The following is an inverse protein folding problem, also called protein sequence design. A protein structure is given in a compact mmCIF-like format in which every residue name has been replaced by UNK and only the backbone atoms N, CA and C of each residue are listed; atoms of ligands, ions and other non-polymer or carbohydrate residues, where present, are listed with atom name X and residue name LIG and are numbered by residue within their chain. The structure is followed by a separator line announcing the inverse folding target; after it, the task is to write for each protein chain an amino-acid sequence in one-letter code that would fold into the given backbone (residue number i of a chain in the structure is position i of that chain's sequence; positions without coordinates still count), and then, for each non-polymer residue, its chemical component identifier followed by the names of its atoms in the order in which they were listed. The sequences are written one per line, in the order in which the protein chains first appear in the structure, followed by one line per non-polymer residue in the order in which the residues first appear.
data_IF_364159694837
#
_entry.id   IF_364159694837
#
_cell.length_a   1.000
_cell.length_b   1.000
_cell.length_c   1.000
_cell.angle_alpha   90.00
_cell.angle_beta   90.00
_cell.angle_gamma   90.00
#
_symmetry.space_group_name_H-M   'P 1'
#
loop_
_entity.id
_entity.type
_entity.pdbx_description
1 polymer ?
#
# COMPACT_ATOMS: atom_id res chain seq x y z
N UNK A 1 -5.12 27.34 -18.24
CA UNK A 1 -5.05 27.41 -17.09
C UNK A 1 -4.66 27.15 -16.47
N UNK A 2 -4.84 27.42 -15.57
CA UNK A 2 -4.23 27.66 -14.86
C UNK A 2 -2.99 26.25 -13.81
N UNK A 3 -3.65 25.76 -14.28
CA UNK A 3 -2.63 24.73 -13.03
C UNK A 3 -0.97 24.52 -12.59
N UNK A 4 -0.34 25.64 -13.76
CA UNK A 4 0.72 25.53 -13.51
C UNK A 4 1.16 26.98 -12.81
N UNK A 5 -0.19 28.02 -12.16
CA UNK A 5 -0.22 28.92 -11.43
C UNK A 5 -0.54 28.32 -9.77
N UNK A 6 -0.26 27.37 -9.49
CA UNK A 6 -0.51 26.57 -8.05
C UNK A 6 0.78 26.63 -7.68
N UNK A 7 0.40 27.30 -6.36
CA UNK A 7 1.63 27.56 -5.53
C UNK A 7 1.77 27.13 -4.07
N UNK A 8 0.55 26.44 -3.70
CA UNK A 8 0.83 25.73 -2.61
C UNK A 8 1.23 24.18 -2.61
N UNK A 9 1.51 23.99 -1.05
CA UNK A 9 1.98 22.16 -0.84
C UNK A 9 0.46 21.81 -1.29
N UNK A 10 -0.60 21.77 -1.03
CA UNK A 10 -2.00 21.33 -0.64
C UNK A 10 -2.74 21.71 -1.62
N UNK A 11 -3.82 21.08 -2.28
CA UNK A 11 -5.12 21.95 -2.49
C UNK A 11 -6.23 21.46 -2.26
N UNK A 12 -7.30 21.79 -1.60
CA UNK A 12 -8.35 21.46 -0.99
C UNK A 12 -9.90 21.24 -2.42
N UNK A 13 -10.35 20.33 -2.07
CA UNK A 13 -11.82 20.35 -3.44
C UNK A 13 -12.66 20.21 -2.03
N UNK A 14 -14.12 20.29 -2.21
CA UNK A 14 -14.90 19.67 -1.71
C UNK A 14 -15.85 19.23 -2.36
N UNK A 15 -15.80 18.01 -2.40
CA UNK A 15 -16.57 16.76 -3.17
C UNK A 15 -18.36 16.23 -2.45
N UNK A 16 -19.06 16.03 -3.42
CA UNK A 16 -20.03 15.74 -3.64
C UNK A 16 -20.53 14.11 -3.22
N UNK A 17 -20.84 13.57 -2.70
CA UNK A 17 -21.16 11.91 -3.31
C UNK A 17 -22.21 11.70 -3.19
N UNK A 18 -22.25 11.25 -5.13
CA UNK A 18 -23.49 10.42 -5.61
C UNK A 18 -23.29 9.49 -5.85
N UNK A 19 -24.11 8.66 -5.36
CA UNK A 19 -23.86 6.82 -5.98
C UNK A 19 -23.76 7.27 -7.69
N UNK A 20 -24.37 7.54 -8.58
CA UNK A 20 -24.14 7.21 -10.03
C UNK A 20 -22.87 8.55 -10.37
N UNK A 21 -22.19 8.98 -9.50
CA UNK A 21 -21.12 10.20 -10.37
C UNK A 21 -19.74 9.57 -10.20
N UNK A 22 -19.06 9.90 -10.95
CA UNK A 22 -17.98 9.62 -10.79
C UNK A 22 -16.74 10.60 -11.06
N UNK A 23 -15.77 10.55 -9.89
CA UNK A 23 -14.81 12.17 -9.23
C UNK A 23 -14.01 12.04 -10.02
N UNK A 24 -14.11 13.39 -10.64
CA UNK A 24 -12.43 13.31 -11.70
C UNK A 24 -11.68 14.22 -11.05
N UNK A 25 -10.68 14.23 -11.03
CA UNK A 25 -9.52 14.54 -10.39
C UNK A 25 -8.83 16.19 -11.29
N UNK A 26 -8.45 17.22 -10.47
CA UNK A 26 -7.72 17.51 -11.00
C UNK A 26 -6.91 17.98 -11.83
N UNK A 27 -6.63 18.66 -12.48
CA UNK A 27 -5.26 18.61 -13.48
C UNK A 27 -4.48 18.89 -13.24
N UNK A 28 -3.87 19.68 -11.84
CA UNK A 28 -3.01 19.95 -11.10
C UNK A 28 -2.35 18.76 -10.80
N UNK A 29 -3.41 17.90 -9.89
CA UNK A 29 -3.09 16.86 -10.12
C UNK A 29 -2.58 15.73 -10.25
N UNK A 30 -3.47 15.36 -11.52
CA UNK A 30 -2.58 14.86 -12.50
C UNK A 30 -1.27 15.19 -13.19
N UNK A 31 -1.14 16.11 -13.77
CA UNK A 31 -0.25 16.10 -13.90
C UNK A 31 1.53 16.42 -12.72
N UNK A 32 0.73 16.91 -11.30
CA UNK A 32 2.17 16.13 -9.94
C UNK A 32 2.29 14.49 -10.49
N UNK A 33 1.23 14.03 -10.99
CA UNK A 33 1.44 12.30 -10.41
C UNK A 33 2.59 11.91 -11.47
N UNK A 34 2.86 12.62 -12.41
CA UNK A 34 3.64 12.02 -13.82
C UNK A 34 3.73 10.70 -14.22
N UNK A 35 2.60 10.21 -14.41
CA UNK A 35 2.06 9.14 -14.77
C UNK A 35 0.81 8.96 -15.17
N UNK A 36 0.32 8.21 -15.93
CA UNK A 36 -0.89 7.47 -16.14
C UNK A 36 -1.99 6.74 -15.71
N UNK A 37 -0.64 6.08 -14.46
CA UNK A 37 -1.01 5.29 -14.04
C UNK A 37 -1.42 5.46 -12.40
N UNK A 38 -1.98 4.89 -11.34
CA UNK A 38 -1.41 4.96 -9.76
C UNK A 38 -2.21 3.93 -8.92
N UNK A 39 -1.37 3.67 -8.24
CA UNK A 39 -2.24 2.97 -6.66
C UNK A 39 -3.03 3.74 -5.90
N UNK A 40 -4.26 3.63 -5.89
CA UNK A 40 -5.19 3.76 -5.50
C UNK A 40 -5.27 3.09 -3.78
N UNK A 41 -5.25 3.37 -2.61
CA UNK A 41 -5.19 2.99 -1.23
C UNK A 41 -6.63 3.50 -0.52
N UNK A 42 -7.41 2.55 -0.15
CA UNK A 42 -8.59 3.06 0.91
C UNK A 42 -8.08 2.44 2.21
N UNK A 43 -8.13 3.48 2.99
CA UNK A 43 -7.71 3.57 4.35
C UNK A 43 -8.86 3.69 5.07
N UNK A 44 -9.85 2.85 5.58
CA UNK A 44 -11.40 2.57 5.96
C UNK A 44 -11.20 3.31 7.09
N UNK A 45 -10.44 3.08 7.88
CA UNK A 45 -10.03 3.18 9.50
C UNK A 45 -10.47 5.12 9.79
N UNK A 46 -9.66 5.37 8.43
CA UNK A 46 -9.37 6.68 8.58
C UNK A 46 -10.08 7.18 7.83
N UNK A 47 -11.03 6.66 6.89
CA UNK A 47 -11.41 7.88 5.49
C UNK A 47 -10.85 8.51 5.08
N UNK A 48 -9.62 7.65 4.42
CA UNK A 48 -8.48 8.38 3.97
C UNK A 48 -8.35 7.73 2.49
N UNK A 49 -7.85 8.26 1.25
CA UNK A 49 -7.60 7.84 0.28
C UNK A 49 -6.42 8.44 0.23
N UNK A 50 -5.40 7.43 -0.49
CA UNK A 50 -3.81 7.62 -1.07
C UNK A 50 -3.96 7.08 -2.53
N UNK A 51 -3.05 8.18 -3.35
CA UNK A 51 -2.97 7.83 -3.93
C UNK A 51 -1.40 8.24 -4.65
N UNK A 52 -0.89 6.55 -5.12
CA UNK A 52 1.06 6.72 -5.77
C UNK A 52 1.20 6.55 -6.90
N UNK A 53 2.03 7.13 -7.36
CA UNK A 53 2.07 7.18 -8.61
C UNK A 53 2.91 5.75 -9.05
N UNK A 54 2.35 5.33 -10.28
CA UNK A 54 2.86 4.14 -10.92
C UNK A 54 3.61 4.10 -11.93
N UNK A 55 4.76 3.16 -12.16
CA UNK A 55 5.54 3.17 -13.35
C UNK A 55 4.75 2.07 -14.14
N UNK A 56 4.59 1.23 -13.32
CA UNK A 56 4.60 -0.34 -13.97
C UNK A 56 2.77 -0.75 -12.92
N UNK A 57 2.18 -1.44 -14.22
CA UNK A 57 0.62 -2.12 -13.19
C UNK A 57 0.83 -2.99 -12.37
N UNK A 58 1.80 -3.86 -12.42
CA UNK A 58 2.10 -4.95 -11.15
C UNK A 58 2.31 -4.37 -10.13
N UNK A 59 0.85 -4.67 -9.12
CA UNK A 59 1.33 -3.82 -7.91
C UNK A 59 0.78 -5.31 -7.33
N UNK A 60 1.74 -6.30 -5.72
CA UNK A 60 0.80 -6.62 -4.85
C UNK A 60 0.50 -6.22 -3.77
N UNK A 61 -0.82 -7.08 -3.64
CA UNK A 61 -0.86 -6.53 -1.86
C UNK A 61 -0.74 -7.54 -0.75
N UNK A 62 0.04 -7.91 -0.03
CA UNK A 62 0.64 -8.76 1.27
C UNK A 62 -0.16 -8.48 2.04
N UNK A 63 -0.63 -9.14 2.92
CA UNK A 63 -1.63 -8.97 4.55
C UNK A 63 -1.24 -10.60 5.42
N UNK A 64 -0.35 -10.12 6.49
CA UNK A 64 -0.34 -10.94 7.45
C UNK A 64 -1.49 -10.78 8.88
N UNK A 65 -1.53 -11.85 8.84
CA UNK A 65 -2.34 -12.00 10.57
C UNK A 65 -1.48 -12.19 11.74
N UNK A 66 -1.42 -11.33 12.41
CA UNK A 66 -0.38 -11.95 13.77
C UNK A 66 -1.10 -11.75 14.96
N UNK A 67 -0.62 -12.43 16.09
CA UNK A 67 -1.38 -12.27 17.11
C UNK A 67 -0.90 -10.88 17.94
N UNK A 68 0.44 -9.98 17.64
CA UNK A 68 0.60 -9.51 18.51
C UNK A 68 1.71 -8.38 17.19
N UNK A 69 1.75 -6.92 17.09
CA UNK A 69 2.16 -6.09 16.64
C UNK A 69 3.41 -5.44 17.39
N UNK A 70 4.86 -5.98 17.73
CA UNK A 70 5.48 -5.85 18.19
C UNK A 70 7.11 -4.97 17.89
N UNK A 71 7.72 -4.11 18.27
CA UNK A 71 8.80 -3.83 17.18
C UNK A 71 9.53 -4.98 17.05
N UNK A 72 10.06 -5.94 17.51
CA UNK A 72 10.81 -7.24 17.58
C UNK A 72 9.99 -7.99 15.61
N UNK A 73 9.19 -7.93 16.20
CA UNK A 73 8.13 -8.91 15.29
C UNK A 73 8.60 -7.51 13.39
N UNK A 74 8.48 -6.39 13.93
CA UNK A 74 8.66 -5.78 12.95
C UNK A 74 10.14 -5.59 12.10
N UNK A 75 11.11 -5.89 13.26
CA UNK A 75 12.84 -5.89 13.05
C UNK A 75 12.83 -6.85 12.13
N UNK A 76 12.35 -8.41 12.73
CA UNK A 76 12.27 -9.56 11.85
C UNK A 76 12.17 -9.99 10.17
N UNK A 77 10.19 -8.65 10.33
CA UNK A 77 9.87 -8.75 8.83
C UNK A 77 10.89 -7.72 7.73
N UNK A 78 11.23 -6.90 8.64
CA UNK A 78 11.89 -5.80 8.10
C UNK A 78 13.40 -6.43 7.57
N UNK A 79 14.19 -7.70 8.12
CA UNK A 79 14.80 -8.39 7.43
C UNK A 79 14.85 -9.15 6.37
N UNK A 80 13.08 -9.91 6.52
CA UNK A 80 12.77 -11.06 5.20
C UNK A 80 12.64 -10.34 4.44
N UNK A 81 12.01 -8.99 4.67
CA UNK A 81 12.14 -8.04 3.15
C UNK A 81 13.41 -7.63 2.55
N UNK A 82 14.33 -7.02 3.48
CA UNK A 82 15.35 -7.07 2.90
C UNK A 82 16.33 -8.12 1.71
N UNK A 83 16.32 -9.13 2.68
CA UNK A 83 16.78 -10.40 1.94
C UNK A 83 16.15 -10.84 0.91
N UNK A 84 15.06 -10.51 0.41
CA UNK A 84 14.09 -10.60 -0.94
C UNK A 84 14.12 -9.85 -1.44
N UNK A 85 14.99 -8.59 -1.46
CA UNK A 85 15.16 -7.72 -2.14
C UNK A 85 13.88 -6.86 -2.57
N UNK A 86 12.86 -7.24 -1.08
CA UNK A 86 11.75 -6.04 -1.02
C UNK A 86 12.18 -4.64 -0.30
N UNK A 87 12.97 -3.64 -0.85
CA UNK A 87 13.26 -2.40 -0.26
C UNK A 87 11.95 -1.41 -0.35
N UNK A 88 11.21 -1.07 -1.50
CA UNK A 88 10.43 -0.12 -1.82
C UNK A 88 8.86 -0.72 -1.40
N UNK A 89 8.25 0.27 -0.60
CA UNK A 89 6.59 0.06 -0.51
C UNK A 89 6.10 0.85 -1.04
N UNK A 90 5.14 0.79 -1.44
CA UNK A 90 4.24 1.69 -2.01
C UNK A 90 3.40 2.54 -0.82
N UNK A 91 3.32 1.54 -0.25
CA UNK A 91 2.30 1.57 1.15
C UNK A 91 2.36 0.29 1.84
N UNK A 92 2.54 0.71 3.67
CA UNK A 92 2.11 0.18 4.43
C UNK A 92 1.66 0.82 5.79
N UNK A 93 0.80 -0.50 6.58
CA UNK A 93 0.22 -0.29 7.49
C UNK A 93 -0.06 -1.39 8.19
N UNK A 94 0.01 -1.00 10.09
CA UNK A 94 -0.39 -2.06 10.81
C UNK A 94 -1.17 -1.66 11.34
N UNK A 95 -2.48 -2.43 11.72
CA UNK A 95 -3.40 -2.04 12.14
C UNK A 95 -4.17 -3.66 13.37
N UNK A 96 -4.49 -2.88 14.60
CA UNK A 96 -4.50 -4.20 15.67
C UNK A 96 -6.00 -4.01 15.72
N UNK A 97 -6.93 -5.07 15.82
CA UNK A 97 -8.18 -4.79 16.31
C UNK A 97 -8.88 -5.34 17.65
N UNK A 98 -9.52 -4.94 18.08
CA UNK A 98 -9.89 -5.85 19.49
C UNK A 98 -9.42 -6.95 19.98
N UNK A 99 -8.86 -7.37 21.25
CA UNK A 99 -8.50 -8.30 21.73
C UNK A 99 -6.85 -8.87 21.34
N UNK A 100 -6.42 -9.84 20.25
CA UNK A 100 -5.38 -10.23 19.90
C UNK A 100 -4.87 -10.33 18.17
N UNK A 101 -5.58 -9.78 17.48
CA UNK A 101 -5.62 -9.75 16.08
C UNK A 101 -5.14 -8.74 15.60
N UNK A 102 -4.08 -8.56 14.96
CA UNK A 102 -3.45 -7.51 14.33
C UNK A 102 -2.80 -7.82 12.74
N UNK A 103 -2.49 -7.39 11.85
CA UNK A 103 -2.76 -6.92 10.53
C UNK A 103 -1.62 -6.33 10.17
N UNK A 104 -0.72 -6.60 9.95
CA UNK A 104 0.21 -5.54 8.85
C UNK A 104 -0.34 -5.77 7.37
N UNK A 105 0.10 -4.92 6.88
CA UNK A 105 -0.78 -5.02 5.21
C UNK A 105 -0.03 -3.90 4.19
N UNK A 106 0.88 -4.40 3.27
CA UNK A 106 1.43 -3.62 2.61
C UNK A 106 1.38 -3.82 0.61
N UNK A 107 1.93 -2.86 0.02
CA UNK A 107 1.36 -2.55 -1.53
C UNK A 107 2.94 -2.76 -1.64
N UNK A 108 3.32 -3.44 -3.09
CA UNK A 108 4.82 -2.81 -3.61
C UNK A 108 4.75 -3.51 -5.34
N UNK A 109 5.35 -3.43 -5.91
CA UNK A 109 5.90 -3.61 -7.12
C UNK A 109 6.99 -5.16 -7.07
N UNK A 110 6.29 -6.02 -7.03
CA UNK A 110 7.14 -7.64 -7.26
C UNK A 110 8.11 -7.44 -8.08
N UNK A 111 8.53 -6.31 -9.27
CA UNK A 111 9.39 -6.74 -9.82
C UNK A 111 10.79 -6.50 -9.04
N UNK A 112 10.91 -5.69 -8.24
CA UNK A 112 12.10 -5.82 -7.38
C UNK A 112 12.44 -6.90 -6.38
N UNK A 113 11.99 -7.99 -6.23
CA UNK A 113 12.01 -8.73 -5.79
C UNK A 113 13.08 -9.73 -6.28
N UNK A 114 13.87 -9.92 -5.57
CA UNK A 114 15.31 -10.99 -6.21
C UNK A 114 15.25 -12.63 -5.51
N UNK A 115 14.09 -12.97 -5.19
CA UNK A 115 13.62 -14.76 -5.10
C UNK A 115 12.37 -14.53 -5.62
N UNK A 116 12.01 -15.12 -5.19
CA UNK A 116 10.40 -15.77 -5.87
C UNK A 116 9.61 -15.74 -5.07
N UNK A 117 8.77 -15.28 -5.18
CA UNK A 117 7.40 -14.90 -4.41
C UNK A 117 6.91 -15.85 -3.67
N UNK A 118 7.07 -17.07 -3.86
CA UNK A 118 6.82 -18.03 -3.03
C UNK A 118 8.11 -18.27 -2.11
N UNK A 119 9.03 -18.38 -2.56
CA UNK A 119 9.85 -18.27 -1.52
C UNK A 119 10.02 -17.30 -0.33
N UNK A 120 9.24 -15.83 -0.60
CA UNK A 120 9.10 -14.77 0.35
C UNK A 120 7.79 -15.37 1.36
N UNK A 121 6.66 -15.73 0.41
CA UNK A 121 5.08 -16.14 1.22
C UNK A 121 5.59 -17.59 2.36
N UNK A 122 6.75 -18.40 2.07
CA UNK A 122 6.93 -19.36 2.89
C UNK A 122 7.96 -18.50 4.16
N UNK A 123 8.70 -17.74 3.88
CA UNK A 123 9.61 -17.35 4.80
C UNK A 123 8.64 -16.22 5.52
N UNK A 124 7.39 -16.17 5.36
CA UNK A 124 6.30 -15.14 6.08
C UNK A 124 5.66 -15.99 7.12
N UNK A 125 5.54 -17.33 6.20
CA UNK A 125 4.43 -18.23 6.94
C UNK A 125 5.47 -18.49 8.02
N UNK A 126 6.42 -18.95 8.28
CA UNK A 126 7.34 -19.66 9.54
C UNK A 126 7.44 -18.49 10.68
N UNK A 127 7.82 -17.63 10.55
CA UNK A 127 7.87 -16.09 11.14
C UNK A 127 7.13 -16.57 12.15
N UNK A 128 7.61 -16.19 13.12
CA UNK A 128 7.14 -16.48 15.13
C UNK A 128 5.73 -15.18 14.64
N UNK A 129 4.86 -15.84 15.21
CA UNK A 129 3.16 -14.76 15.80
C UNK A 129 2.97 -14.70 13.91
N UNK A 130 3.31 -15.27 13.17
CA UNK A 130 2.20 -15.03 11.84
C UNK A 130 1.48 -16.65 11.64
N UNK A 131 -0.18 -15.77 11.43
CA UNK A 131 -0.80 -16.78 11.51
C UNK A 131 -1.87 -16.78 10.07
N UNK A 132 -1.04 -15.86 9.32
CA UNK A 132 -1.90 -15.95 8.29
C UNK A 132 -0.93 -15.34 7.18
N UNK A 133 -1.20 -15.56 6.24
CA UNK A 133 -0.05 -14.63 5.10
C UNK A 133 -1.42 -14.82 3.82
N UNK A 134 -1.47 -13.56 2.74
CA UNK A 134 -2.22 -13.42 1.98
C UNK A 134 -1.76 -12.73 0.67
N UNK A 135 -1.66 -13.14 -0.17
CA UNK A 135 -0.96 -12.55 -1.33
C UNK A 135 -1.86 -12.60 -2.54
N UNK A 136 -2.26 -10.63 -2.75
CA UNK A 136 -3.41 -10.84 -3.93
C UNK A 136 -2.75 -10.30 -4.74
N UNK A 137 -3.01 -9.31 -6.19
CA UNK A 137 -2.46 -8.91 -7.14
C UNK A 137 -3.16 -8.39 -6.95
N UNK A 138 -3.09 -6.80 -7.17
CA UNK A 138 -4.06 -5.76 -7.09
C UNK A 138 -4.40 -5.43 -8.44
N UNK A 139 -5.82 -5.90 -8.61
CA UNK A 139 -6.45 -5.73 -10.27
C UNK A 139 -6.48 -3.82 -10.85
N UNK A 140 -6.31 -3.84 -11.84
CA UNK A 140 -7.08 -2.34 -12.54
C UNK A 140 -8.61 -1.78 -12.05
#
# INVERSE_FOLDING_TARGET
MSDETYEGATAGKVLVFDASETVKFPSAFKNAMGTNQGLMVLVHKDRLIKIFPLESDEVLFLSLEIGKLTNDFLTKLSQIFKKAGLVDLLFSTGVCLRGTRCFYECYFNPGQLSSDLSELENSLKVLDGVQRVVVERVSV
#
